data_IF_856389143018
#
_entry.id   IF_856389143018
#
_cell.length_a   1.000
_cell.length_b   1.000
_cell.length_c   1.000
_cell.angle_alpha   90.00
_cell.angle_beta   90.00
_cell.angle_gamma   90.00
#
_symmetry.space_group_name_H-M   'P 1'
#
loop_
_entity.id
_entity.type
_entity.pdbx_description
1 polymer ?
#
# COMPACT_ATOMS: atom_id res chain seq x y z
N UNK A 1 0.22 5.20 0.02
CA UNK A 1 0.88 3.87 -0.61
C UNK A 1 0.45 2.84 -1.54
N UNK A 2 0.79 2.88 -2.71
CA UNK A 2 -0.29 2.29 -3.32
C UNK A 2 0.34 0.83 -4.15
N UNK A 3 0.52 0.01 -3.14
CA UNK A 3 1.02 -1.59 -3.66
C UNK A 3 0.15 -2.52 -2.17
N UNK A 4 -0.70 -2.30 -2.94
CA UNK A 4 -1.94 -3.04 -2.52
C UNK A 4 -2.40 -4.71 -3.32
N UNK A 5 -2.14 -5.32 -2.94
CA UNK A 5 -2.95 -7.09 -3.61
C UNK A 5 -4.44 -7.16 -3.33
N UNK A 6 -4.90 -6.88 -4.54
CA UNK A 6 -6.86 -6.74 -4.87
C UNK A 6 -7.17 -8.15 -5.08
N UNK A 7 -8.09 -8.39 -3.98
CA UNK A 7 -8.54 -10.35 -4.15
C UNK A 7 -10.14 -9.83 -3.62
N UNK A 8 -11.12 -10.30 -5.33
CA UNK A 8 -12.63 -10.62 -5.35
C UNK A 8 -13.01 -11.59 -4.34
N UNK A 9 -13.69 -11.68 -3.69
CA UNK A 9 -13.52 -13.08 -2.49
C UNK A 9 -14.74 -13.63 -2.27
N UNK A 10 -15.69 -14.70 -3.04
CA UNK A 10 -16.95 -15.15 -3.18
C UNK A 10 -16.76 -16.51 -2.02
N UNK A 11 -17.72 -16.02 -0.78
CA UNK A 11 -17.60 -16.75 -0.05
C UNK A 11 -18.89 -16.25 0.54
N UNK A 12 -19.80 -17.67 1.48
CA UNK A 12 -21.05 -16.90 2.17
C UNK A 12 -20.45 -16.97 3.58
N UNK A 13 -19.67 -17.79 3.88
CA UNK A 13 -19.53 -17.91 5.21
C UNK A 13 -17.65 -17.46 5.44
N UNK A 14 -17.58 -15.92 5.10
CA UNK A 14 -16.32 -15.20 5.42
C UNK A 14 -16.02 -14.72 6.70
N UNK A 15 -17.17 -14.69 8.17
CA UNK A 15 -16.59 -14.63 9.11
C UNK A 15 -15.60 -16.34 9.86
N UNK A 16 -15.98 -17.10 8.90
CA UNK A 16 -14.74 -17.85 9.09
C UNK A 16 -13.69 -18.62 8.95
N UNK A 17 -13.11 -17.27 8.08
CA UNK A 17 -12.36 -17.22 6.69
C UNK A 17 -11.18 -15.81 7.98
N UNK A 18 -12.07 -15.33 9.09
CA UNK A 18 -11.19 -14.53 9.57
C UNK A 18 -9.57 -14.48 10.41
N UNK A 19 -9.77 -16.02 10.51
CA UNK A 19 -8.26 -16.79 10.52
C UNK A 19 -7.10 -16.73 9.47
N UNK A 20 -7.43 -17.05 8.28
CA UNK A 20 -7.05 -16.93 7.33
C UNK A 20 -6.79 -15.74 6.67
N UNK A 21 -7.59 -15.15 6.88
CA UNK A 21 -7.06 -13.34 6.24
C UNK A 21 -6.47 -12.96 7.23
N UNK A 22 -6.47 -12.70 8.38
CA UNK A 22 -5.20 -12.42 9.18
C UNK A 22 -4.26 -13.34 8.82
N UNK A 23 -3.64 -14.57 8.57
CA UNK A 23 -2.44 -14.80 8.54
C UNK A 23 -2.08 -14.38 6.69
N UNK A 24 -2.94 -14.43 5.83
CA UNK A 24 -2.29 -13.75 4.66
C UNK A 24 -2.14 -12.50 4.67
N UNK A 25 -2.85 -11.44 5.88
CA UNK A 25 -2.72 -10.08 5.86
C UNK A 25 -1.38 -9.81 6.38
N UNK A 26 -0.83 -10.73 7.52
CA UNK A 26 0.74 -10.56 8.10
C UNK A 26 1.76 -11.21 6.85
N UNK A 27 1.66 -12.43 6.35
CA UNK A 27 2.09 -12.53 5.05
C UNK A 27 3.04 -11.70 3.69
N UNK A 28 1.66 -11.03 2.84
CA UNK A 28 1.33 -9.73 2.44
C UNK A 28 2.56 -8.73 3.09
N UNK A 29 1.76 -8.07 4.39
CA UNK A 29 2.59 -7.16 5.18
C UNK A 29 3.71 -7.91 5.13
N UNK A 30 4.55 -8.44 5.48
CA UNK A 30 5.95 -9.05 5.46
C UNK A 30 6.66 -8.78 4.17
N UNK A 31 6.01 -8.49 3.06
CA UNK A 31 6.68 -7.93 1.80
C UNK A 31 6.64 -7.13 1.02
N UNK A 32 5.69 -5.77 2.30
CA UNK A 32 5.62 -4.63 1.81
C UNK A 32 4.11 -4.57 1.09
N UNK A 33 3.25 -5.35 0.94
CA UNK A 33 1.69 -5.15 0.42
C UNK A 33 1.13 -4.93 0.91
N UNK A 34 -0.04 -4.21 0.51
CA UNK A 34 -1.44 -4.40 1.44
C UNK A 34 -2.23 -5.00 0.71
N UNK A 35 -3.13 -6.09 2.09
CA UNK A 35 -4.00 -6.61 0.79
C UNK A 35 -5.18 -5.87 1.04
N UNK A 36 -5.76 -5.92 0.20
CA UNK A 36 -7.70 -5.37 -0.05
C UNK A 36 -8.50 -6.70 -0.64
N UNK A 37 -9.45 -6.98 0.64
CA UNK A 37 -10.54 -8.36 0.04
C UNK A 37 -11.93 -7.49 -0.06
N UNK A 38 -12.57 -7.53 -1.34
CA UNK A 38 -13.96 -7.30 -1.57
C UNK A 38 -14.52 -8.74 -1.50
N UNK A 39 -15.66 -8.43 -0.23
CA UNK A 39 -16.84 -9.65 -0.42
C UNK A 39 -17.63 -9.54 -1.23
N UNK A 40 -17.99 -10.91 -1.59
CA UNK A 40 -19.38 -11.22 -2.11
C UNK A 40 -20.04 -12.44 -1.71
N UNK A 41 -21.22 -11.98 -1.23
CA UNK A 41 -21.83 -13.15 -0.08
C UNK A 41 -22.89 -13.38 -0.68
N UNK A 42 -23.71 -12.87 -1.74
CA UNK A 42 -24.95 -13.21 -2.37
C UNK A 42 -24.70 -13.09 -3.83
N UNK A 43 -25.44 -14.11 -4.24
CA UNK A 43 -25.33 -15.14 -5.53
C UNK A 43 -26.56 -15.26 -5.71
N UNK A 44 -27.48 -14.32 -5.98
CA UNK A 44 -28.31 -13.92 -6.88
C UNK A 44 -27.96 -14.05 -8.09
N UNK A 45 -29.01 -13.76 -9.12
CA UNK A 45 -28.77 -14.17 -10.96
C UNK A 45 -28.31 -12.60 -11.27
N UNK A 46 -29.15 -11.57 -10.87
CA UNK A 46 -28.63 -10.08 -11.43
C UNK A 46 -27.53 -9.76 -10.44
N UNK A 47 -27.12 -10.01 -9.29
CA UNK A 47 -25.60 -9.57 -8.63
C UNK A 47 -24.55 -9.95 -9.37
N UNK A 48 -24.44 -11.58 -9.58
CA UNK A 48 -23.92 -12.20 -10.44
C UNK A 48 -23.56 -12.09 -12.14
N UNK A 49 -24.87 -11.89 -12.68
CA UNK A 49 -24.96 -10.75 -13.83
C UNK A 49 -23.90 -9.79 -14.17
N UNK A 50 -24.20 -8.60 -12.88
CA UNK A 50 -23.80 -7.41 -12.75
C UNK A 50 -22.37 -7.06 -12.51
N UNK A 51 -21.80 -8.37 -11.77
CA UNK A 51 -20.62 -8.97 -11.49
C UNK A 51 -19.74 -9.13 -12.50
N UNK A 52 -20.08 -9.81 -13.26
CA UNK A 52 -19.39 -10.38 -14.35
C UNK A 52 -19.18 -9.32 -15.59
N UNK A 53 -20.56 -8.44 -15.91
CA UNK A 53 -20.55 -7.60 -16.69
C UNK A 53 -19.26 -6.07 -16.17
N UNK A 54 -19.16 -6.03 -15.09
CA UNK A 54 -18.05 -5.05 -14.57
C UNK A 54 -16.53 -5.94 -14.43
N UNK A 55 -16.25 -7.06 -14.07
CA UNK A 55 -15.24 -7.19 -14.52
C UNK A 55 -14.67 -7.55 -15.98
N UNK A 56 -15.95 -8.13 -17.07
CA UNK A 56 -15.55 -7.92 -18.28
C UNK A 56 -15.04 -6.63 -18.67
N UNK A 57 -15.67 -5.40 -18.23
CA UNK A 57 -15.21 -4.42 -18.97
C UNK A 57 -13.73 -3.41 -18.19
N UNK A 58 -13.24 -4.39 -16.81
CA UNK A 58 -12.45 -3.66 -16.39
C UNK A 58 -11.99 -4.54 -14.79
N UNK A 59 -11.45 -5.02 -14.66
CA UNK A 59 -10.85 -6.16 -13.61
C UNK A 59 -10.09 -5.56 -12.73
N UNK A 60 -9.66 -4.63 -11.73
CA UNK A 60 -8.86 -4.48 -11.09
C UNK A 60 -8.45 -5.39 -10.18
N UNK A 61 -8.78 -6.83 -9.67
CA UNK A 61 -8.18 -7.81 -8.91
C UNK A 61 -6.90 -8.62 -9.04
N UNK A 62 -6.21 -8.51 -8.38
CA UNK A 62 -4.96 -9.73 -8.73
C UNK A 62 -5.18 -11.07 -8.93
N UNK A 63 -6.32 -11.11 -7.65
CA UNK A 63 -6.97 -12.84 -8.01
C UNK A 63 -8.28 -12.59 -7.54
N UNK A 64 -9.03 -13.54 -8.05
CA UNK A 64 -10.56 -13.98 -8.09
C UNK A 64 -10.95 -15.29 -7.28
N UNK A 65 -10.97 -15.66 -6.01
CA UNK A 65 -11.42 -16.39 -5.27
C UNK A 65 -12.65 -16.72 -5.34
N UNK A 66 -13.19 -17.99 -5.17
CA UNK A 66 -14.92 -18.68 -5.29
C UNK A 66 -14.59 -19.61 -4.33
N UNK A 67 -15.41 -19.97 -3.46
CA UNK A 67 -15.96 -21.03 -2.84
C UNK A 67 -16.37 -22.22 -3.45
N UNK A 68 -16.24 -23.42 -3.10
CA UNK A 68 -17.02 -24.94 -3.75
C UNK A 68 -18.22 -24.42 -3.60
N UNK A 69 -19.05 -24.51 -2.39
CA UNK A 69 -20.34 -24.61 -1.70
C UNK A 69 -20.54 -23.56 -1.17
N UNK A 70 -21.54 -22.83 -1.73
CA UNK A 70 -22.27 -20.96 -1.62
C UNK A 70 -22.98 -21.34 -0.96
N UNK A 71 -23.77 -22.61 -0.33
CA UNK A 71 -25.11 -22.87 0.29
C UNK A 71 -26.19 -22.93 -0.62
N UNK A 72 -27.49 -22.82 -0.47
CA UNK A 72 -29.03 -23.47 -0.35
C UNK A 72 -29.50 -22.77 -1.67
N UNK A 73 -29.52 -23.18 -2.64
CA UNK A 73 -30.74 -22.16 -3.88
C UNK A 73 -29.90 -22.10 -5.43
N UNK A 74 -30.56 -22.14 -6.26
CA UNK A 74 -30.49 -22.03 -7.59
C UNK A 74 -29.59 -21.10 -8.25
N UNK A 75 -28.33 -21.08 -8.31
CA UNK A 75 -26.83 -20.22 -8.04
C UNK A 75 -25.98 -20.73 -7.41
N UNK A 76 -25.81 -21.49 -6.33
CA UNK A 76 -24.78 -21.59 -5.35
C UNK A 76 -23.90 -22.63 -5.60
N UNK A 77 -23.82 -23.29 -6.79
CA UNK A 77 -22.48 -24.15 -6.91
C UNK A 77 -21.30 -23.04 -7.63
N UNK A 78 -20.27 -23.26 -6.79
CA UNK A 78 -19.26 -22.52 -6.74
C UNK A 78 -18.78 -22.88 -8.16
N UNK A 79 -18.23 -23.77 -8.95
CA UNK A 79 -18.04 -24.30 -9.97
C UNK A 79 -18.98 -23.56 -11.38
N UNK A 80 -20.41 -23.22 -11.13
CA UNK A 80 -20.98 -22.71 -12.33
C UNK A 80 -20.63 -20.87 -11.42
N UNK A 81 -20.87 -20.09 -10.84
CA UNK A 81 -20.34 -19.44 -11.51
C UNK A 81 -18.93 -18.97 -11.79
N UNK A 82 -18.14 -20.21 -11.22
CA UNK A 82 -16.64 -20.06 -11.29
C UNK A 82 -16.51 -20.02 -13.13
N UNK A 83 -16.74 -20.70 -13.49
CA UNK A 83 -17.68 -21.06 -15.29
C UNK A 83 -17.70 -19.63 -15.58
N UNK A 84 -18.40 -18.92 -15.36
CA UNK A 84 -18.82 -17.51 -15.74
C UNK A 84 -18.28 -16.70 -15.41
N UNK A 85 -17.42 -16.32 -14.03
CA UNK A 85 -16.74 -15.48 -14.10
C UNK A 85 -15.48 -15.76 -15.25
N UNK A 86 -14.55 -16.95 -15.26
CA UNK A 86 -14.00 -17.06 -16.35
C UNK A 86 -14.37 -16.92 -17.70
N UNK A 87 -15.06 -16.73 -17.96
CA UNK A 87 -15.52 -16.79 -19.68
C UNK A 87 -15.27 -15.14 -19.13
N UNK A 88 -15.61 -14.00 -18.85
CA UNK A 88 -15.37 -12.73 -19.07
C UNK A 88 -14.33 -12.32 -18.23
N UNK A 89 -13.41 -13.55 -17.81
CA UNK A 89 -12.28 -12.65 -17.19
C UNK A 89 -11.06 -13.30 -17.64
N UNK A 90 -9.50 -12.74 -17.68
CA UNK A 90 -8.52 -13.35 -17.76
C UNK A 90 -7.28 -13.15 -16.48
N UNK A 91 -8.19 -13.24 -15.59
CA UNK A 91 -7.05 -12.18 -14.55
C UNK A 91 -6.41 -14.21 -13.31
N UNK A 92 -5.98 -14.20 -12.78
CA UNK A 92 -5.77 -14.93 -12.19
C UNK A 92 -6.86 -15.43 -11.19
N UNK A 93 -7.77 -16.72 -11.13
CA UNK A 93 -8.31 -17.03 -10.49
C UNK A 93 -8.04 -18.72 -9.55
N UNK A 94 -8.62 -19.02 -8.30
CA UNK A 94 -8.68 -19.83 -7.87
C UNK A 94 -10.38 -20.32 -7.30
N UNK A 95 -10.39 -21.23 -6.91
CA UNK A 95 -11.43 -22.40 -6.54
C UNK A 95 -11.05 -23.44 -5.36
N UNK A 96 -11.71 -22.89 -4.30
CA UNK A 96 -11.45 -23.68 -3.15
C UNK A 96 -12.39 -24.41 -2.86
N UNK A 97 -11.95 -25.72 -1.81
CA UNK A 97 -13.35 -25.78 -1.16
C UNK A 97 -12.29 -26.58 0.50
N UNK A 98 -13.19 -27.50 1.11
CA UNK A 98 -12.64 -28.09 2.04
C UNK A 98 -12.56 -29.90 1.97
N UNK A 99 -12.34 -29.99 0.78
CA UNK A 99 -12.16 -31.18 -0.65
C UNK A 99 -11.47 -31.34 -0.65
N UNK A 100 -10.93 -32.61 -1.37
CA UNK A 100 -9.33 -32.77 -1.75
C UNK A 100 -9.30 -32.26 -2.84
N UNK A 101 -8.50 -31.85 -3.67
CA UNK A 101 -7.61 -30.88 -4.82
C UNK A 101 -7.82 -31.37 -6.01
N UNK A 102 -7.96 -33.05 -5.80
CA UNK A 102 -8.60 -33.36 -7.20
C UNK A 102 -10.06 -33.89 -7.37
N UNK A 103 -11.07 -33.62 -6.59
CA UNK A 103 -12.55 -33.47 -6.65
C UNK A 103 -12.18 -32.06 -7.24
N UNK A 104 -11.79 -30.99 -6.70
CA UNK A 104 -12.14 -29.71 -7.43
C UNK A 104 -11.62 -29.69 -8.82
N UNK A 105 -10.63 -30.42 -8.85
CA UNK A 105 -10.30 -30.50 -10.10
C UNK A 105 -10.95 -31.20 -11.30
N UNK A 106 -11.49 -32.07 -11.06
CA UNK A 106 -12.19 -32.74 -11.46
C UNK A 106 -13.47 -32.09 -12.13
N UNK A 107 -14.21 -31.15 -11.19
CA UNK A 107 -15.37 -30.55 -11.22
C UNK A 107 -14.95 -29.05 -12.32
N UNK A 108 -13.86 -28.79 -12.28
CA UNK A 108 -13.18 -27.88 -13.15
C UNK A 108 -13.12 -28.63 -14.28
N UNK A 109 -12.67 -29.41 -14.02
CA UNK A 109 -12.49 -30.29 -15.46
C UNK A 109 -13.97 -30.71 -16.71
N UNK A 110 -15.07 -31.49 -15.86
CA UNK A 110 -15.94 -31.50 -15.96
C UNK A 110 -17.10 -30.48 -16.74
N UNK A 111 -16.64 -28.88 -15.95
CA UNK A 111 -17.03 -27.53 -16.54
C UNK A 111 -16.39 -27.15 -17.87
N UNK A 112 -15.16 -27.49 -17.96
CA UNK A 112 -14.19 -27.09 -19.16
C UNK A 112 -13.65 -26.07 -18.73
N UNK A 113 -13.16 -25.62 -17.66
CA UNK A 113 -13.21 -24.62 -17.02
C UNK A 113 -11.59 -24.73 -16.61
N UNK A 114 -10.76 -24.00 -17.64
CA UNK A 114 -9.12 -24.03 -17.41
C UNK A 114 -8.21 -22.84 -16.51
N UNK A 115 -7.16 -22.77 -16.58
CA UNK A 115 -6.86 -21.11 -15.54
C UNK A 115 -7.56 -21.12 -14.38
N UNK A 116 -7.54 -22.40 -13.75
CA UNK A 116 -8.24 -22.02 -12.41
C UNK A 116 -6.75 -22.94 -11.47
N UNK A 117 -6.84 -22.34 -10.62
CA UNK A 117 -6.03 -23.31 -9.13
C UNK A 117 -6.59 -23.59 -8.88
N UNK A 118 -6.70 -24.79 -8.09
CA UNK A 118 -7.39 -25.60 -6.98
C UNK A 118 -7.05 -25.68 -5.91
N UNK A 119 -7.63 -25.08 -4.55
CA UNK A 119 -7.10 -24.94 -3.32
C UNK A 119 -7.42 -25.63 -2.06
N UNK A 120 -7.17 -25.74 -1.32
CA UNK A 120 -7.83 -26.57 0.05
C UNK A 120 -7.77 -25.24 1.06
N UNK A 121 -8.71 -25.40 2.20
CA UNK A 121 -9.37 -24.51 2.81
C UNK A 121 -8.99 -24.62 3.67
N UNK A 122 -7.85 -25.17 4.33
CA UNK A 122 -6.96 -24.94 5.37
C UNK A 122 -5.35 -24.79 4.86
N UNK A 123 -4.94 -24.29 3.91
CA UNK A 123 -3.61 -24.03 3.02
C UNK A 123 -4.04 -22.77 1.97
N UNK A 124 -4.99 -22.32 2.33
CA UNK A 124 -5.61 -20.73 1.43
C UNK A 124 -4.59 -20.06 1.86
N UNK A 125 -4.25 -18.82 2.96
CA UNK A 125 -3.15 -17.99 3.51
C UNK A 125 -1.70 -18.75 2.79
N UNK A 126 -1.65 -19.90 2.54
CA UNK A 126 -0.04 -20.64 1.73
C UNK A 126 -0.04 -20.34 0.42
N UNK A 127 -1.21 -20.81 -0.28
CA UNK A 127 -1.41 -21.00 -1.32
C UNK A 127 -1.88 -19.74 -2.15
N UNK A 128 -2.53 -18.77 -1.09
CA UNK A 128 -2.81 -17.24 -2.01
C UNK A 128 -1.38 -16.62 -1.55
N UNK A 129 -0.80 -16.49 -0.82
CA UNK A 129 0.27 -15.78 -0.51
C UNK A 129 1.51 -16.40 -1.95
N UNK A 130 1.26 -18.05 -2.10
CA UNK A 130 2.45 -18.33 -3.38
C UNK A 130 1.62 -17.67 -4.62
N UNK A 131 1.03 -17.37 -5.04
CA UNK A 131 0.45 -16.73 -5.85
C UNK A 131 0.57 -15.35 -6.32
N UNK A 132 0.56 -14.86 -4.96
CA UNK A 132 1.29 -13.46 -4.67
C UNK A 132 2.60 -13.13 -5.33
N UNK A 133 3.04 -13.85 -5.02
CA UNK A 133 4.87 -14.19 -5.58
C UNK A 133 4.96 -13.10 -6.71
N UNK A 134 4.00 -13.40 -7.96
CA UNK A 134 4.23 -12.96 -8.91
C UNK A 134 3.96 -11.28 -9.01
N UNK A 135 2.70 -10.76 -8.06
CA UNK A 135 2.51 -9.48 -7.88
C UNK A 135 3.55 -8.78 -7.26
N UNK A 136 4.56 -9.68 -6.39
CA UNK A 136 5.75 -9.00 -5.60
C UNK A 136 6.95 -8.91 -6.30
N UNK A 137 7.24 -9.66 -7.44
CA UNK A 137 7.93 -9.57 -8.49
C UNK A 137 7.60 -8.26 -9.10
N UNK A 138 6.32 -8.05 -10.09
CA UNK A 138 6.12 -6.33 -10.62
C UNK A 138 6.40 -5.40 -9.38
N UNK A 139 5.86 -5.67 -8.07
CA UNK A 139 6.10 -4.62 -7.39
C UNK A 139 7.30 -4.15 -7.47
N UNK A 140 8.40 -5.25 -6.83
CA UNK A 140 10.25 -4.92 -6.95
C UNK A 140 11.09 -4.83 -8.44
N UNK A 141 10.32 -4.36 -9.60
CA UNK A 141 10.76 -4.44 -10.95
C UNK A 141 11.15 -2.94 -10.47
N UNK A 142 12.25 -2.29 -11.59
CA UNK A 142 12.79 -1.03 -11.12
C UNK A 142 11.54 -0.01 -11.81
N UNK A 143 11.16 0.04 -12.44
CA UNK A 143 10.59 1.32 -12.90
C UNK A 143 8.94 1.18 -12.87
N UNK A 144 8.49 -0.13 -11.30
CA UNK A 144 7.27 -0.12 -10.73
C UNK A 144 8.01 0.84 -9.74
N UNK A 145 8.73 0.17 -9.14
CA UNK A 145 9.51 1.21 -7.66
C UNK A 145 9.52 2.42 -8.03
N UNK A 146 9.87 2.53 -8.84
CA UNK A 146 10.69 4.08 -8.82
C UNK A 146 8.79 5.14 -9.64
N UNK A 147 8.06 4.72 -9.72
CA UNK A 147 6.83 5.19 -9.63
C UNK A 147 6.31 5.12 -8.43
N UNK A 148 6.23 4.30 -7.63
CA UNK A 148 5.50 4.07 -6.57
C UNK A 148 6.77 4.64 -5.43
N UNK A 149 7.66 4.48 -5.20
CA UNK A 149 8.79 5.04 -4.68
C UNK A 149 8.19 7.27 -4.56
N UNK A 150 8.79 7.51 -5.72
CA UNK A 150 8.35 8.98 -5.93
C UNK A 150 6.56 9.45 -5.49
N UNK A 151 5.76 8.49 -6.03
CA UNK A 151 4.36 8.61 -5.79
C UNK A 151 4.26 8.97 -3.92
N UNK A 152 4.42 7.66 -3.14
CA UNK A 152 4.29 7.96 -2.24
C UNK A 152 5.29 8.61 -1.37
N UNK A 153 6.57 9.01 -1.77
CA UNK A 153 7.23 10.28 -0.69
C UNK A 153 6.14 11.73 -1.41
N UNK A 154 5.58 11.47 -2.09
CA UNK A 154 4.78 12.79 -2.41
C UNK A 154 3.52 13.02 -1.77
N UNK A 155 2.57 11.42 -1.28
CA UNK A 155 1.78 11.47 -0.63
C UNK A 155 2.03 11.53 0.42
N UNK A 156 3.11 11.30 1.27
CA UNK A 156 4.26 11.58 2.69
C UNK A 156 4.09 13.11 2.49
N UNK A 157 4.47 13.71 1.68
CA UNK A 157 4.88 14.84 2.16
C UNK A 157 3.60 15.74 2.39
N UNK A 158 2.43 15.74 1.24
CA UNK A 158 1.07 16.10 1.99
C UNK A 158 0.60 15.68 3.33
N UNK A 159 1.07 14.49 3.72
CA UNK A 159 0.28 13.79 4.54
C UNK A 159 1.51 14.36 6.25
N UNK A 160 2.23 15.26 6.23
CA UNK A 160 3.12 15.91 7.01
C UNK A 160 2.48 17.30 7.03
N UNK A 161 2.41 17.79 5.98
CA UNK A 161 1.47 18.87 6.15
C UNK A 161 0.38 18.96 7.26
N UNK A 162 -1.10 17.58 6.82
CA UNK A 162 -2.13 17.81 7.39
C UNK A 162 -1.92 17.32 8.37
N UNK A 163 -0.61 16.53 8.68
CA UNK A 163 -0.43 16.61 10.45
C UNK A 163 -0.22 17.73 11.08
N UNK A 164 1.03 18.35 10.77
CA UNK A 164 1.54 19.61 11.32
C UNK A 164 0.46 20.68 11.71
N UNK A 165 -0.96 20.66 10.40
CA UNK A 165 -1.87 21.63 10.56
C UNK A 165 -3.40 20.61 11.32
N UNK A 166 -3.06 19.36 11.96
CA UNK A 166 -3.67 18.83 12.74
C UNK A 166 -3.68 19.09 14.21
N UNK A 167 -2.00 19.41 14.68
CA UNK A 167 -1.45 19.12 15.40
C UNK A 167 -1.53 20.87 16.10
N UNK A 168 -1.64 21.46 15.25
CA UNK A 168 -1.50 23.09 15.79
C UNK A 168 -3.05 23.04 16.03
N UNK A 169 -4.01 22.21 15.51
CA UNK A 169 -5.79 23.03 15.89
C UNK A 169 -6.04 22.09 17.11
N UNK A 170 -5.49 21.17 17.03
CA UNK A 170 -5.67 20.06 18.45
C UNK A 170 -5.32 20.59 19.79
N UNK A 171 -4.14 21.05 20.28
CA UNK A 171 -3.51 21.57 20.88
C UNK A 171 -3.46 23.48 21.17
N UNK A 172 -3.75 23.72 20.07
CA UNK A 172 -3.72 25.41 20.38
C UNK A 172 -2.23 26.11 20.81
N UNK A 173 -1.19 25.01 20.91
CA UNK A 173 0.51 25.11 21.52
C UNK A 173 1.17 24.31 20.51
N UNK A 174 2.17 24.70 19.71
CA UNK A 174 2.51 26.11 20.18
C UNK A 174 1.28 27.00 19.13
N UNK A 175 1.31 28.38 19.95
CA UNK A 175 0.87 29.98 18.61
C UNK A 175 1.16 29.96 17.76
N UNK A 176 0.27 30.35 17.00
CA UNK A 176 0.31 30.35 15.07
C UNK A 176 2.10 31.20 14.95
N UNK A 177 2.61 32.10 15.63
CA UNK A 177 3.45 32.63 15.49
C UNK A 177 4.76 32.11 16.34
N UNK A 178 4.48 31.39 16.92
CA UNK A 178 5.69 30.56 17.22
C UNK A 178 5.79 29.00 16.29
N UNK A 179 4.69 28.90 16.00
CA UNK A 179 5.03 27.81 14.64
C UNK A 179 5.15 28.00 13.44
N UNK A 180 5.55 29.37 13.35
CA UNK A 180 6.14 30.61 11.99
C UNK A 180 7.44 30.82 12.09
N UNK A 181 7.71 30.82 13.93
CA UNK A 181 8.91 31.11 13.92
C UNK A 181 10.08 29.74 13.46
N UNK A 182 9.24 28.57 14.44
CA UNK A 182 9.87 27.10 13.82
C UNK A 182 10.04 26.83 12.58
N UNK A 183 8.93 27.40 11.69
CA UNK A 183 8.53 26.95 10.65
C UNK A 183 9.98 27.75 9.34
N UNK A 184 10.10 29.20 9.99
CA UNK A 184 11.31 30.10 9.30
C UNK A 184 12.66 29.04 10.45
N UNK A 185 12.79 28.66 11.35
CA UNK A 185 14.06 28.50 11.55
C UNK A 185 14.18 26.94 10.72
N UNK A 186 13.07 25.82 10.68
CA UNK A 186 13.21 24.94 9.87
C UNK A 186 13.99 24.96 8.24
N UNK A 187 13.26 26.27 7.74
CA UNK A 187 13.25 26.31 6.48
C UNK A 187 14.93 27.40 6.27
N UNK A 188 15.40 27.99 7.44
CA UNK A 188 16.51 28.80 7.28
C UNK A 188 17.64 27.60 7.79
N UNK A 189 18.11 26.58 8.26
CA UNK A 189 18.56 25.43 9.00
C UNK A 189 18.88 24.71 7.50
N UNK A 190 17.88 24.51 6.64
CA UNK A 190 17.86 24.01 5.13
C UNK A 190 18.56 25.05 3.93
N UNK A 191 17.94 26.23 4.23
CA UNK A 191 19.16 27.15 3.55
C UNK A 191 20.33 27.39 4.01
N UNK A 192 20.83 27.53 5.17
CA UNK A 192 22.06 27.86 5.31
C UNK A 192 23.11 26.34 4.92
N UNK A 193 22.50 25.04 4.91
CA UNK A 193 22.88 24.20 4.18
C UNK A 193 23.11 24.23 3.04
N UNK A 194 22.12 25.26 2.26
CA UNK A 194 22.18 25.14 0.31
C UNK A 194 22.63 26.00 -0.08
N UNK A 195 23.48 27.19 0.60
CA UNK A 195 24.00 28.33 0.32
C UNK A 195 23.45 28.85 -0.52
N UNK A 196 22.05 29.98 0.24
CA UNK A 196 21.09 31.36 -0.29
C UNK A 196 20.14 31.09 -1.38
N UNK A 197 18.95 30.84 -0.81
CA UNK A 197 18.01 31.88 -1.60
C UNK A 197 16.88 31.97 -0.81
N UNK A 198 15.97 33.13 -1.20
CA UNK A 198 14.58 33.62 -0.64
C UNK A 198 14.17 33.32 0.56
N UNK A 199 13.66 34.11 1.69
CA UNK A 199 13.40 33.42 2.61
C UNK A 199 11.87 33.65 2.17
N UNK A 200 10.98 32.99 2.51
CA UNK A 200 9.33 33.37 2.00
C UNK A 200 8.75 34.35 2.96
N UNK A 201 8.59 35.63 3.01
CA UNK A 201 7.73 36.95 3.61
C UNK A 201 6.37 35.72 4.32
N UNK A 202 6.74 35.04 5.83
CA UNK A 202 5.79 34.23 6.31
C UNK A 202 4.80 35.15 7.15
N UNK A 203 5.64 36.46 7.36
CA UNK A 203 4.43 37.05 8.34
C UNK A 203 3.33 37.78 7.86
N UNK A 204 2.81 37.39 6.39
CA UNK A 204 1.77 38.43 5.87
C UNK A 204 0.62 36.76 5.59
N UNK A 205 1.36 35.35 5.17
CA UNK A 205 0.45 34.25 5.14
C UNK A 205 -0.29 33.86 6.09
N UNK A 206 -1.34 33.62 5.65
CA UNK A 206 -2.19 32.55 6.91
C UNK A 206 -1.34 31.07 7.05
N UNK A 207 -1.12 30.66 8.23
CA UNK A 207 -0.35 29.75 8.45
C UNK A 207 -0.42 28.31 7.53
N UNK A 208 -2.14 28.04 7.38
CA UNK A 208 -1.95 26.71 6.26
C UNK A 208 -0.66 26.93 5.12
N UNK A 209 -0.73 28.28 4.72
CA UNK A 209 -0.28 28.55 3.54
C UNK A 209 1.38 28.69 3.52
N UNK A 210 1.63 29.07 5.04
CA UNK A 210 2.89 28.91 5.11
C UNK A 210 3.29 27.23 5.02
N UNK A 211 2.88 26.25 5.94
CA UNK A 211 3.15 25.22 5.91
C UNK A 211 3.02 24.45 4.63
N UNK A 212 1.96 24.76 3.50
CA UNK A 212 1.97 24.55 2.32
C UNK A 212 3.21 24.82 1.09
N UNK A 213 3.85 25.95 1.76
CA UNK A 213 5.15 26.42 0.94
C UNK A 213 6.00 25.59 1.32
N UNK A 214 6.36 25.11 2.59
CA UNK A 214 7.48 24.50 3.06
C UNK A 214 7.95 23.26 1.87
N UNK A 215 9.03 23.01 1.35
CA UNK A 215 9.74 22.11 1.31
C UNK A 215 9.61 20.81 2.24
N UNK A 216 9.91 19.47 1.68
CA UNK A 216 9.36 18.40 2.39
C UNK A 216 10.63 18.56 3.68
N UNK A 217 12.17 18.52 3.31
CA UNK A 217 12.94 18.92 4.81
C UNK A 217 12.71 19.87 5.46
N UNK A 218 12.06 20.73 5.83
CA UNK A 218 11.61 21.68 6.33
C UNK A 218 10.35 21.25 7.20
N UNK A 219 9.30 20.39 6.58
CA UNK A 219 7.88 19.92 7.04
C UNK A 219 8.67 18.91 8.10
N UNK A 220 9.19 17.50 7.37
CA UNK A 220 9.89 17.21 8.73
C UNK A 220 10.51 17.48 10.00
N UNK A 221 11.41 18.17 9.88
CA UNK A 221 11.93 19.38 10.39
C UNK A 221 11.29 19.77 11.65
N UNK A 222 9.47 20.48 11.24
CA UNK A 222 8.66 20.83 12.03
C UNK A 222 7.95 20.20 12.22
N UNK A 223 7.70 18.97 11.41
CA UNK A 223 6.72 17.86 12.49
C UNK A 223 7.76 17.70 13.60
N UNK A 224 9.41 16.96 13.27
CA UNK A 224 9.38 16.16 14.43
C UNK A 224 9.27 17.08 15.65
N UNK A 225 9.82 18.39 15.80
CA UNK A 225 9.23 19.33 16.85
C UNK A 225 8.37 19.10 17.37
N UNK A 226 7.26 19.74 16.75
CA UNK A 226 6.11 19.51 17.46
C UNK A 226 5.24 18.23 17.88
N UNK A 227 6.09 16.96 17.34
CA UNK A 227 5.91 15.78 18.21
C UNK A 227 6.80 15.42 19.85
N UNK A 228 7.92 16.29 19.58
CA UNK A 228 8.57 16.28 20.52
C UNK A 228 7.93 17.16 21.55
N UNK A 229 7.64 18.50 21.23
CA UNK A 229 7.05 19.52 22.36
C UNK A 229 5.31 18.20 22.81
N UNK A 230 4.88 17.16 21.91
CA UNK A 230 3.57 16.82 22.18
C UNK A 230 3.92 15.84 23.45
N UNK A 231 5.01 15.20 23.35
CA UNK A 231 6.10 14.63 24.47
C UNK A 231 5.04 13.17 24.63
N UNK A 232 4.18 12.87 23.85
CA UNK A 232 2.92 11.52 24.41
C UNK A 232 3.74 10.27 23.88
N UNK A 233 3.54 9.07 23.94
CA UNK A 233 4.09 7.97 23.82
C UNK A 233 4.12 7.38 22.27
N UNK A 234 3.27 7.49 21.89
CA UNK A 234 2.46 7.68 20.63
C UNK A 234 3.95 8.81 19.75
N UNK A 235 3.32 9.82 19.91
CA UNK A 235 4.37 11.44 19.34
C UNK A 235 6.11 10.56 19.24
N UNK A 236 6.44 10.24 20.55
CA UNK A 236 8.03 9.89 20.63
C UNK A 236 8.16 9.00 19.52
N UNK A 237 7.22 7.60 19.36
CA UNK A 237 7.67 6.38 18.60
C UNK A 237 7.27 7.09 16.94
N UNK A 238 6.42 8.14 16.74
CA UNK A 238 6.42 8.29 15.58
C UNK A 238 7.37 9.16 15.08
N UNK A 239 8.04 10.48 15.97
CA UNK A 239 9.26 10.74 16.45
C UNK A 239 10.53 10.03 15.89
N UNK A 240 10.81 9.09 16.36
CA UNK A 240 11.81 8.25 16.07
C UNK A 240 11.71 7.62 14.47
N UNK A 241 10.65 7.15 13.98
CA UNK A 241 10.49 6.45 12.84
C UNK A 241 10.70 7.85 11.31
N UNK A 242 9.79 8.91 11.72
CA UNK A 242 9.68 9.91 10.77
C UNK A 242 11.53 10.59 10.69
N UNK A 243 11.66 10.93 12.11
CA UNK A 243 13.54 10.88 12.40
C UNK A 243 14.34 10.53 11.23
N UNK A 244 14.10 9.19 10.87
CA UNK A 244 15.37 8.78 9.96
C UNK A 244 14.76 8.54 8.54
N UNK A 245 13.80 9.27 8.32
CA UNK A 245 12.82 9.69 7.09
C UNK A 245 13.79 9.98 5.82
N UNK A 246 14.48 10.62 6.11
CA UNK A 246 15.51 11.77 4.84
C UNK A 246 16.79 10.36 4.81
N UNK A 247 16.91 9.60 5.53
CA UNK A 247 18.15 8.66 4.86
C UNK A 247 17.57 7.07 4.54
N UNK A 248 16.44 6.87 5.20
CA UNK A 248 16.16 5.60 5.02
C UNK A 248 14.74 5.33 3.27
N UNK A 249 14.17 6.69 3.59
CA UNK A 249 13.52 7.47 2.36
C UNK A 249 13.78 7.74 1.35
N UNK A 250 13.89 9.37 1.43
CA UNK A 250 14.01 10.48 0.88
C UNK A 250 15.21 10.54 0.01
N UNK A 251 16.22 10.04 0.34
CA UNK A 251 17.43 9.84 -0.24
C UNK A 251 17.17 8.69 -1.42
N UNK A 252 16.93 7.82 -1.09
CA UNK A 252 16.64 6.96 -2.05
C UNK A 252 15.41 7.16 -3.12
N UNK A 253 14.71 8.03 -2.89
CA UNK A 253 13.62 8.75 -3.78
C UNK A 253 14.39 9.71 -4.70
N UNK A 254 15.10 10.26 -4.74
CA UNK A 254 16.31 11.43 -5.09
C UNK A 254 17.24 9.98 -6.30
N UNK A 255 17.79 9.15 -5.63
CA UNK A 255 18.14 8.24 -6.61
C UNK A 255 17.08 7.39 -7.56
N UNK A 256 16.31 7.05 -7.46
CA UNK A 256 14.91 6.47 -7.95
C UNK A 256 14.30 7.55 -9.24
N UNK A 257 14.39 8.76 -8.80
CA UNK A 257 13.85 9.81 -9.99
C UNK A 257 15.15 10.07 -10.98
N UNK A 258 16.10 10.09 -10.59
CA UNK A 258 17.22 10.61 -11.40
C UNK A 258 18.63 9.18 -11.95
N UNK A 259 18.56 7.97 -11.07
CA UNK A 259 19.25 6.84 -11.99
C UNK A 259 18.73 6.20 -12.37
N UNK A 260 19.36 5.73 -13.76
CA UNK A 260 19.03 5.11 -15.28
C UNK A 260 18.64 3.40 -14.64
N UNK A 261 18.07 3.13 -15.29
CA UNK A 261 17.36 1.64 -15.24
C UNK A 261 18.19 1.32 -16.58
N UNK A 262 19.39 0.24 -16.05
CA UNK A 262 20.47 -0.70 -16.88
C UNK A 262 19.47 -2.26 -17.43
N UNK A 263 20.09 -2.57 -18.08
CA UNK A 263 19.90 -3.88 -18.63
C UNK A 263 21.24 -4.98 -18.37
N UNK A 264 21.10 -6.29 -17.27
CA UNK A 264 22.26 -6.67 -17.37
C UNK A 264 20.95 -8.18 -18.00
N UNK A 265 22.23 -8.69 -19.11
CA UNK A 265 21.19 -10.19 -19.60
C UNK A 265 20.00 -10.09 -20.11
N UNK A 266 19.11 -8.95 -20.44
CA UNK A 266 18.13 -9.08 -21.22
C UNK A 266 17.41 -8.50 -19.72
N UNK A 267 17.79 -8.49 -18.18
CA UNK A 267 16.73 -8.36 -17.13
C UNK A 267 17.14 -7.14 -17.10
N UNK A 268 16.07 -5.79 -16.68
CA UNK A 268 16.25 -4.43 -16.07
C UNK A 268 16.60 -4.41 -14.34
N UNK A 269 17.62 -3.92 -14.29
CA UNK A 269 18.20 -3.83 -13.37
C UNK A 269 17.96 -2.62 -12.37
N UNK A 270 17.84 -1.99 -11.31
CA UNK A 270 18.70 -0.74 -10.96
C UNK A 270 19.84 -0.40 -10.46
N UNK A 271 20.37 0.67 -10.80
CA UNK A 271 21.47 1.05 -10.46
C UNK A 271 22.04 2.00 -9.64
N UNK A 272 22.22 2.45 -8.67
CA UNK A 272 22.68 3.66 -8.00
C UNK A 272 23.71 4.45 -8.31
N UNK A 273 24.04 5.73 -8.16
CA UNK A 273 24.52 6.58 -8.24
C UNK A 273 26.63 6.21 -7.99
N UNK A 274 26.52 4.91 -7.02
CA UNK A 274 27.61 4.40 -6.44
C UNK A 274 28.06 3.22 -7.33
N UNK A 275 27.01 2.68 -8.63
CA UNK A 275 27.27 2.05 -9.50
C UNK A 275 26.88 0.37 -8.62
N UNK A 276 25.93 0.26 -7.28
CA UNK A 276 25.91 -0.97 -6.96
C UNK A 276 24.45 -0.97 -7.60
N UNK A 277 24.20 -2.56 -7.70
CA UNK A 277 23.21 -2.76 -8.65
C UNK A 277 22.18 -3.40 -7.66
N UNK A 278 21.03 -2.57 -7.63
CA UNK A 278 20.23 -3.09 -6.31
C UNK A 278 18.88 -4.52 -6.73
N UNK A 279 19.53 -5.39 -5.49
CA UNK A 279 18.86 -6.89 -5.60
C UNK A 279 16.92 -6.68 -5.46
N UNK A 280 15.79 -7.54 -5.77
CA UNK A 280 14.81 -7.74 -5.21
C UNK A 280 14.33 -7.87 -3.86
N UNK A 281 15.33 -8.13 -2.79
CA UNK A 281 16.10 -7.89 -1.45
C UNK A 281 15.86 -6.50 -1.05
N UNK A 282 16.77 -5.39 -1.82
CA UNK A 282 16.55 -4.25 -1.14
C UNK A 282 15.51 -3.33 -2.03
N UNK A 283 14.92 -3.64 -2.93
CA UNK A 283 13.48 -3.47 -2.73
C UNK A 283 12.21 -3.26 -1.94
N UNK A 284 12.55 -4.42 -1.90
CA UNK A 284 11.16 -5.35 -0.64
C UNK A 284 12.01 -4.42 0.79
N UNK A 285 12.85 -4.34 1.24
CA UNK A 285 13.36 -3.60 2.40
C UNK A 285 12.89 -1.71 2.26
N UNK A 286 13.30 -1.43 0.64
CA UNK A 286 12.59 -0.47 0.95
C UNK A 286 11.08 0.15 0.71
N UNK A 287 9.96 -0.80 0.27
CA UNK A 287 9.22 -0.96 0.58
C UNK A 287 8.16 -0.87 1.62
N UNK A 288 8.93 -2.01 2.64
CA UNK A 288 8.84 -2.26 4.35
C UNK A 288 9.00 -0.50 4.97
N UNK A 289 10.24 0.07 4.24
CA UNK A 289 10.56 1.42 5.15
C UNK A 289 9.39 2.39 4.83
N UNK A 290 9.18 2.65 3.82
CA UNK A 290 8.18 2.96 2.87
C UNK A 290 7.04 3.18 3.96
N UNK A 291 6.69 1.90 3.89
CA UNK A 291 5.24 1.66 4.46
C UNK A 291 5.53 2.05 5.94
N UNK A 292 6.21 1.97 6.81
CA UNK A 292 6.97 1.98 8.33
C UNK A 292 6.59 3.61 8.50
N UNK A 293 7.42 4.16 7.12
CA UNK A 293 6.93 5.95 7.32
C UNK A 293 5.19 6.23 7.61
N UNK A 294 4.91 5.83 6.32
CA UNK A 294 3.59 5.50 5.87
C UNK A 294 2.97 5.63 7.39
N UNK A 295 2.73 4.59 7.69
CA UNK A 295 1.98 4.01 9.21
C UNK A 295 1.79 4.92 10.55
N UNK A 296 3.22 5.06 10.50
CA UNK A 296 3.71 6.26 11.66
C UNK A 296 3.02 7.34 11.35
N UNK A 297 3.26 8.15 10.13
CA UNK A 297 1.80 9.60 9.48
C UNK A 297 0.95 9.61 9.93
N UNK A 298 0.45 7.98 9.67
CA UNK A 298 -1.05 7.80 9.62
C UNK A 298 -1.75 7.58 10.98
N UNK A 299 -1.04 6.95 11.79
CA UNK A 299 -1.47 7.31 13.12
C UNK A 299 -1.28 8.49 13.74
N UNK A 300 -0.03 9.26 13.56
CA UNK A 300 -0.30 10.46 14.27
C UNK A 300 -1.28 11.36 13.74
N UNK A 301 -1.17 11.78 12.39
CA UNK A 301 -2.33 12.73 11.90
C UNK A 301 -3.87 12.17 12.40
N UNK A 302 -4.07 10.66 12.65
CA UNK A 302 -5.18 10.17 13.28
C UNK A 302 -5.40 10.58 14.97
N UNK A 303 -4.24 10.52 15.56
CA UNK A 303 -4.53 10.56 16.48
C UNK A 303 -4.82 12.29 16.93
N UNK A 304 -4.03 13.12 16.39
CA UNK A 304 -4.70 15.07 16.48
C UNK A 304 -5.59 15.20 15.71
N UNK A 305 -6.49 14.53 15.16
CA UNK A 305 -8.04 14.45 14.18
C UNK A 305 -8.99 13.99 15.28
N UNK A 306 -8.84 12.76 16.26
CA UNK A 306 -9.65 12.58 17.54
C UNK A 306 -9.93 13.69 18.12
#
# INVERSE_FOLDING_TARGET
MDATYCILWLDDQKEELTGVVRNLEARLYSVGLNCHIKWVVDFGEDNVRKLTEDLREHSPYDLIMVDYDLGAGLGKSGHMITKRIRNNTYGDMAFYSSAPDEELRKKMFEQRVDGVYCMQRHSLAHEVFSLAQNAIRRVVHPNYMRGLVVGSVGELEGLFGDTIGAIIKAKGTPSDDEVREMAKASLRSYIEELQTRDMVNADKLPLDRVIKKLNLHAKVDLLLKLLEEDGSSLSLSCHQVIGRFADEVNQHRIEFAHARTTNIEGIPVFQDRNQRVWKPEDMRVLLLKLREHYDAARNIHGYFKN
#
